data_IF_174191452547
#
_entry.id   IF_174191452547
#
_cell.length_a   1.000
_cell.length_b   1.000
_cell.length_c   1.000
_cell.angle_alpha   90.00
_cell.angle_beta   90.00
_cell.angle_gamma   90.00
#
_symmetry.space_group_name_H-M   'P 1'
#
loop_
_entity.id
_entity.type
_entity.pdbx_description
1 polymer ?
#
# COMPACT_ATOMS: atom_id res chain seq x y z
N UNK A 1 -81.31 -12.77 51.00
CA UNK A 1 -80.74 -11.60 50.62
C UNK A 1 -79.92 -11.76 49.72
N UNK A 2 -79.91 -12.73 48.20
CA UNK A 2 -79.44 -12.72 47.38
C UNK A 2 -78.90 -11.80 46.39
N UNK A 3 -77.60 -11.25 46.82
CA UNK A 3 -76.86 -9.60 45.91
C UNK A 3 -77.15 -10.40 44.63
N UNK A 4 -77.51 -9.83 43.75
CA UNK A 4 -77.05 -10.09 42.05
C UNK A 4 -75.70 -9.93 41.72
N UNK A 5 -74.91 -10.50 40.44
CA UNK A 5 -74.00 -10.10 40.20
C UNK A 5 -74.12 -8.86 39.60
N UNK A 6 -73.08 -7.58 39.63
CA UNK A 6 -73.30 -6.65 38.58
C UNK A 6 -72.16 -6.95 37.16
N UNK A 7 -72.90 -6.81 36.16
CA UNK A 7 -72.15 -6.49 35.13
C UNK A 7 -71.18 -5.87 35.04
N UNK A 8 -69.89 -6.61 34.96
CA UNK A 8 -68.91 -5.79 34.53
C UNK A 8 -68.40 -5.05 33.01
N UNK A 9 -68.28 -3.91 33.11
CA UNK A 9 -68.37 -3.67 31.87
C UNK A 9 -67.51 -3.85 30.33
N UNK A 10 -67.54 -4.45 29.71
CA UNK A 10 -66.74 -5.33 28.78
C UNK A 10 -65.54 -4.48 28.18
N UNK A 11 -66.22 -2.81 27.83
CA UNK A 11 -64.85 -2.05 27.26
C UNK A 11 -63.97 -1.88 28.91
N UNK A 12 -64.37 -1.28 29.79
CA UNK A 12 -63.00 -1.03 30.80
C UNK A 12 -62.82 -2.19 30.99
N UNK A 13 -62.81 -3.47 31.02
CA UNK A 13 -62.42 -4.63 31.36
C UNK A 13 -60.84 -4.72 30.00
N UNK A 14 -61.57 -4.23 28.46
CA UNK A 14 -60.53 -4.53 27.34
C UNK A 14 -59.20 -3.40 27.87
N UNK A 15 -59.39 -1.72 28.50
CA UNK A 15 -59.19 -1.07 28.84
C UNK A 15 -57.79 -1.56 29.82
N UNK A 16 -58.09 -1.87 30.87
CA UNK A 16 -57.56 -2.55 31.98
C UNK A 16 -56.26 -3.50 31.74
N UNK A 17 -56.91 -4.25 30.61
CA UNK A 17 -56.06 -4.97 29.83
C UNK A 17 -54.94 -4.72 29.13
N UNK A 18 -55.74 -3.68 28.58
CA UNK A 18 -54.28 -2.54 27.55
C UNK A 18 -53.42 -1.86 28.00
N UNK A 19 -53.93 -1.23 28.95
CA UNK A 19 -53.43 -0.54 30.29
C UNK A 19 -51.98 -1.67 30.79
N UNK A 20 -52.49 -2.60 31.55
CA UNK A 20 -51.69 -3.84 32.13
C UNK A 20 -50.13 -4.53 30.96
N UNK A 21 -51.01 -4.35 29.71
CA UNK A 21 -49.72 -4.66 28.36
C UNK A 21 -48.60 -3.93 28.19
N UNK A 22 -49.21 -2.63 28.48
CA UNK A 22 -48.18 -1.44 27.59
C UNK A 22 -47.46 -1.55 29.15
N UNK A 23 -48.00 -1.32 30.14
CA UNK A 23 -47.56 -1.28 31.96
C UNK A 23 -45.96 -2.33 31.42
N UNK A 24 -46.28 -3.83 31.38
CA UNK A 24 -45.47 -4.69 31.08
C UNK A 24 -44.09 -4.80 30.12
N UNK A 25 -45.17 -4.10 28.85
CA UNK A 25 -43.78 -3.68 27.82
C UNK A 25 -42.40 -2.59 27.94
N UNK A 26 -43.59 -1.58 28.80
CA UNK A 26 -42.40 -0.72 29.17
C UNK A 26 -41.88 -1.09 30.24
N UNK A 27 -42.35 -2.06 31.41
CA UNK A 27 -41.09 -2.18 32.56
C UNK A 27 -40.12 -3.30 31.94
N UNK A 28 -40.68 -4.09 30.70
CA UNK A 28 -39.94 -4.66 30.02
C UNK A 28 -38.45 -3.72 29.52
N UNK A 29 -38.87 -2.81 28.76
CA UNK A 29 -37.82 -1.86 27.94
C UNK A 29 -36.76 -1.46 29.09
N UNK A 30 -37.44 -0.94 30.03
CA UNK A 30 -36.76 -0.07 31.28
C UNK A 30 -35.55 -1.27 32.04
N UNK A 31 -36.19 -2.48 32.02
CA UNK A 31 -35.60 -3.37 32.75
C UNK A 31 -34.23 -3.99 31.36
N UNK A 32 -34.39 -3.96 30.20
CA UNK A 32 -33.75 -4.27 29.16
C UNK A 32 -32.50 -3.28 29.14
N UNK A 33 -33.34 -1.60 29.06
CA UNK A 33 -32.06 -0.63 29.13
C UNK A 33 -31.17 -0.44 30.34
N UNK A 34 -31.59 -0.93 31.63
CA UNK A 34 -31.00 -0.77 32.75
C UNK A 34 -30.31 -1.89 32.93
N UNK A 35 -30.29 -3.60 32.23
CA UNK A 35 -29.20 -4.32 32.07
C UNK A 35 -28.33 -4.16 31.09
N UNK A 36 -28.45 -3.29 30.18
CA UNK A 36 -27.97 -2.93 29.17
C UNK A 36 -26.80 -1.98 29.24
N UNK A 37 -27.26 -0.95 30.00
CA UNK A 37 -26.62 -0.13 30.56
C UNK A 37 -25.46 -0.19 31.38
N UNK A 38 -26.08 -1.61 32.25
CA UNK A 38 -25.42 -2.00 33.65
C UNK A 38 -24.09 -2.75 32.84
N UNK A 39 -24.66 -3.47 31.79
CA UNK A 39 -24.23 -4.52 31.16
C UNK A 39 -22.39 -3.55 30.26
N UNK A 40 -22.93 -2.33 29.61
CA UNK A 40 -22.15 -1.18 29.18
C UNK A 40 -21.06 -0.92 30.06
N UNK A 41 -21.68 -0.81 31.52
CA UNK A 41 -20.68 -0.32 31.92
C UNK A 41 -19.85 -1.01 32.85
N UNK A 42 -19.82 -2.40 32.62
CA UNK A 42 -19.46 -3.76 33.36
C UNK A 42 -17.86 -3.93 31.99
N UNK A 43 -18.81 -3.85 30.78
CA UNK A 43 -17.89 -3.58 29.41
C UNK A 43 -16.76 -3.07 29.85
N UNK A 44 -17.26 -1.21 29.79
CA UNK A 44 -16.03 -0.03 29.87
C UNK A 44 -15.13 -0.40 31.23
N UNK A 45 -15.78 -0.62 32.71
CA UNK A 45 -14.63 -1.32 33.65
C UNK A 45 -14.34 -2.32 33.26
N UNK A 46 -14.33 -3.49 32.59
CA UNK A 46 -13.45 -4.72 32.36
C UNK A 46 -12.11 -4.13 31.21
N UNK A 47 -13.01 -2.76 30.16
CA UNK A 47 -11.67 -2.42 29.43
C UNK A 47 -10.65 -1.38 29.99
N UNK A 48 -10.72 -0.88 31.46
CA UNK A 48 -10.39 -0.28 31.86
C UNK A 48 -8.98 -1.48 32.54
N UNK A 49 -9.86 -2.01 33.05
CA UNK A 49 -8.87 -3.22 34.16
C UNK A 49 -7.88 -4.19 33.25
N UNK A 50 -8.99 -4.60 31.86
CA UNK A 50 -8.25 -5.20 30.85
C UNK A 50 -6.27 -3.79 30.17
N UNK A 51 -7.15 -2.75 30.00
CA UNK A 51 -6.12 -1.89 29.66
C UNK A 51 -4.92 -2.04 30.58
N UNK A 52 -5.17 -1.51 31.74
CA UNK A 52 -3.98 -1.77 32.93
C UNK A 52 -3.44 -3.48 33.02
N UNK A 53 -4.08 -4.21 32.66
CA UNK A 53 -3.37 -5.91 32.54
C UNK A 53 -2.52 -5.95 31.40
N UNK A 54 -3.32 -5.58 30.24
CA UNK A 54 -2.78 -5.69 28.62
C UNK A 54 -1.40 -4.40 28.72
N UNK A 55 -0.51 -3.91 30.22
CA UNK A 55 0.80 -3.31 30.33
C UNK A 55 1.69 -3.92 30.66
N UNK A 56 1.41 -5.43 30.94
CA UNK A 56 1.95 -6.17 32.08
C UNK A 56 2.19 -7.48 31.14
N UNK A 57 1.34 -7.88 30.29
CA UNK A 57 1.89 -9.22 29.40
C UNK A 57 1.47 -9.02 27.67
N UNK A 58 2.69 -9.15 27.06
CA UNK A 58 2.60 -8.72 25.51
C UNK A 58 1.56 -9.81 25.04
N UNK A 59 0.19 -9.87 24.89
CA UNK A 59 -0.30 -10.96 23.94
C UNK A 59 -0.92 -10.25 23.02
N UNK A 60 0.04 -10.62 22.14
CA UNK A 60 -0.18 -10.46 20.49
C UNK A 60 -1.67 -10.69 20.02
N UNK A 61 -2.83 -9.90 20.79
CA UNK A 61 -3.81 -10.42 19.90
C UNK A 61 -4.49 -8.72 19.46
N UNK A 62 -4.95 -8.62 18.98
CA UNK A 62 -5.94 -7.39 18.32
C UNK A 62 -7.25 -7.31 19.78
N UNK A 63 -7.38 -6.26 19.74
CA UNK A 63 -8.92 -6.04 20.78
C UNK A 63 -10.20 -7.11 20.78
N UNK A 64 -10.19 -7.42 19.33
CA UNK A 64 -10.91 -8.59 18.90
C UNK A 64 -10.83 -9.54 19.70
N UNK A 65 -10.01 -10.31 19.51
CA UNK A 65 -9.43 -11.11 20.56
C UNK A 65 -10.28 -11.51 22.00
N UNK A 66 -10.55 -10.69 22.56
CA UNK A 66 -10.91 -10.09 24.21
C UNK A 66 -12.61 -10.58 23.57
N UNK A 67 -12.70 -9.02 22.98
CA UNK A 67 -14.27 -9.14 22.80
C UNK A 67 -15.01 -10.59 22.47
N UNK A 68 -14.19 -11.05 21.55
CA UNK A 68 -14.86 -12.22 21.14
C UNK A 68 -14.95 -13.25 22.15
N UNK A 69 -14.03 -13.30 23.66
CA UNK A 69 -13.28 -14.05 24.25
C UNK A 69 -14.49 -13.93 25.77
N UNK A 70 -14.59 -12.76 25.71
CA UNK A 70 -15.52 -12.05 26.93
C UNK A 70 -17.09 -12.51 26.61
N UNK A 71 -17.38 -12.23 25.48
CA UNK A 71 -18.89 -11.99 25.02
C UNK A 71 -19.07 -13.96 24.83
N UNK A 72 -18.09 -14.48 24.22
CA UNK A 72 -18.07 -16.27 24.74
C UNK A 72 -18.56 -16.93 26.08
N UNK A 73 -17.59 -16.22 26.55
CA UNK A 73 -17.90 -16.73 27.96
C UNK A 73 -18.91 -16.31 28.93
N UNK A 74 -19.30 -15.29 28.33
CA UNK A 74 -20.62 -14.94 29.15
C UNK A 74 -21.52 -15.58 28.35
N UNK A 75 -22.01 -15.53 27.32
CA UNK A 75 -23.24 -16.77 26.72
C UNK A 75 -23.24 -18.01 27.16
N UNK A 76 -21.60 -18.30 27.30
CA UNK A 76 -21.51 -19.39 27.85
C UNK A 76 -22.08 -20.06 29.75
N UNK A 77 -21.92 -19.03 30.12
CA UNK A 77 -22.17 -18.86 31.96
C UNK A 77 -23.39 -18.64 31.80
N UNK A 78 -23.95 -17.98 30.82
CA UNK A 78 -25.19 -17.03 31.60
C UNK A 78 -26.52 -18.64 32.24
N UNK A 79 -26.75 -19.23 30.70
CA UNK A 79 -27.39 -20.61 30.57
C UNK A 79 -27.09 -21.95 32.19
N UNK A 80 -25.77 -22.04 32.87
CA UNK A 80 -25.42 -22.73 34.09
C UNK A 80 -26.06 -21.64 35.48
N UNK A 81 -26.28 -20.00 35.13
CA UNK A 81 -25.85 -19.53 36.35
C UNK A 81 -27.89 -19.05 36.41
N UNK A 82 -28.50 -19.28 35.60
CA UNK A 82 -29.51 -18.81 34.73
C UNK A 82 -30.74 -20.25 34.94
N UNK A 83 -31.99 -20.38 35.54
CA UNK A 83 -32.83 -21.29 34.69
C UNK A 83 -33.64 -21.02 33.51
N UNK A 84 -32.92 -21.32 32.89
CA UNK A 84 -33.20 -21.24 31.62
C UNK A 84 -34.40 -22.79 30.54
N UNK A 85 -34.42 -22.71 29.35
CA UNK A 85 -35.28 -23.81 29.09
C UNK A 85 -34.25 -24.07 28.18
N UNK A 86 -34.71 -25.66 27.94
CA UNK A 86 -32.78 -26.28 27.09
C UNK A 86 -33.32 -25.90 25.85
N UNK A 87 -33.86 -25.55 25.04
CA UNK A 87 -33.90 -24.97 23.97
C UNK A 87 -33.00 -23.72 23.38
N UNK A 88 -32.91 -22.73 24.99
CA UNK A 88 -32.32 -21.57 25.05
C UNK A 88 -31.29 -21.53 25.34
N UNK A 89 -30.46 -22.21 26.48
CA UNK A 89 -29.59 -23.10 26.62
C UNK A 89 -28.61 -23.45 25.54
N UNK A 90 -29.74 -24.48 24.55
CA UNK A 90 -29.01 -24.88 23.46
C UNK A 90 -28.32 -24.00 22.76
N UNK A 91 -29.43 -22.95 22.30
CA UNK A 91 -28.65 -21.45 21.42
C UNK A 91 -27.87 -20.82 21.39
N UNK A 92 -28.30 -20.53 22.94
CA UNK A 92 -26.70 -19.80 23.51
C UNK A 92 -25.50 -20.74 23.74
N UNK A 93 -25.22 -21.66 24.13
CA UNK A 93 -24.29 -22.49 24.16
C UNK A 93 -23.70 -22.79 22.61
N UNK A 94 -24.46 -22.74 21.74
CA UNK A 94 -23.91 -23.01 20.32
C UNK A 94 -23.28 -21.42 19.57
N UNK A 95 -24.03 -20.89 19.91
CA UNK A 95 -24.17 -18.66 19.97
C UNK A 95 -22.24 -18.90 20.72
N UNK A 96 -21.99 -19.18 21.71
CA UNK A 96 -20.84 -19.24 22.41
C UNK A 96 -19.69 -19.81 22.15
N UNK A 97 -20.07 -21.12 21.33
CA UNK A 97 -18.98 -21.83 20.84
C UNK A 97 -18.24 -21.31 19.75
N UNK A 98 -19.23 -20.91 18.92
CA UNK A 98 -18.72 -20.05 17.44
C UNK A 98 -18.42 -18.60 17.64
N UNK A 99 -19.06 -17.68 18.73
CA UNK A 99 -17.93 -16.27 19.35
C UNK A 99 -16.58 -17.04 19.82
N UNK A 100 -16.29 -18.04 20.37
CA UNK A 100 -15.32 -18.66 21.04
C UNK A 100 -14.08 -18.51 19.82
N UNK A 101 -14.47 -19.51 18.98
CA UNK A 101 -14.22 -20.41 17.34
C UNK A 101 -13.42 -18.48 16.47
N UNK A 102 -13.98 -18.01 16.13
CA UNK A 102 -13.85 -16.28 15.78
C UNK A 102 -12.54 -15.94 16.49
N UNK A 103 -12.91 -16.07 18.12
CA UNK A 103 -11.58 -15.29 19.33
C UNK A 103 -10.62 -16.16 18.61
N UNK A 104 -10.46 -17.61 19.50
CA UNK A 104 -9.47 -18.37 18.22
C UNK A 104 -9.16 -18.50 17.00
N UNK A 105 -10.05 -18.13 16.01
CA UNK A 105 -9.37 -17.85 14.50
C UNK A 105 -8.65 -16.24 14.70
N UNK A 106 -9.25 -15.47 15.03
CA UNK A 106 -8.84 -14.04 15.17
C UNK A 106 -7.17 -13.71 15.95
N UNK A 107 -7.19 -14.62 17.32
CA UNK A 107 -5.66 -14.94 17.55
C UNK A 107 -4.99 -15.68 16.68
N UNK A 108 -5.68 -16.74 16.15
CA UNK A 108 -4.67 -17.36 14.69
C UNK A 108 -4.15 -16.38 14.50
N UNK A 109 -4.77 -15.67 13.16
CA UNK A 109 -4.16 -14.91 12.41
C UNK A 109 -3.34 -13.65 13.14
N UNK A 110 -3.63 -13.16 14.49
CA UNK A 110 -3.19 -12.45 14.84
C UNK A 110 -1.19 -12.74 15.18
N UNK A 111 -1.71 -13.94 15.61
CA UNK A 111 -0.36 -14.75 15.81
C UNK A 111 0.45 -15.18 14.29
N UNK A 112 -0.42 -15.34 13.52
CA UNK A 112 -0.03 -15.34 11.95
C UNK A 112 1.03 -14.39 11.02
N UNK A 113 -0.15 -12.96 11.65
CA UNK A 113 0.96 -12.18 11.39
C UNK A 113 2.02 -11.54 12.12
N UNK A 114 1.87 -12.14 13.41
CA UNK A 114 2.99 -11.40 14.51
C UNK A 114 4.03 -12.29 14.03
N UNK A 115 3.76 -14.16 13.75
CA UNK A 115 4.72 -14.66 12.81
C UNK A 115 5.08 -13.83 11.70
N UNK A 116 6.98 -13.31 11.66
CA UNK A 116 7.27 -13.21 10.32
C UNK A 116 6.82 -13.78 9.38
N UNK A 117 5.82 -13.49 8.36
CA UNK A 117 5.69 -13.55 7.17
C UNK A 117 6.50 -14.32 6.38
N UNK A 118 6.38 -15.62 5.75
CA UNK A 118 7.56 -15.77 4.85
C UNK A 118 8.19 -15.13 3.95
N UNK A 119 8.10 -13.80 3.97
CA UNK A 119 8.82 -12.88 3.95
C UNK A 119 9.35 -12.00 4.59
N UNK A 120 8.92 -11.58 5.88
CA UNK A 120 9.66 -10.59 6.93
C UNK A 120 10.53 -11.43 7.50
N UNK A 121 11.96 -11.16 6.42
CA UNK A 121 13.21 -10.99 6.76
C UNK A 121 13.44 -11.22 8.51
N UNK A 122 13.88 -12.06 9.23
CA UNK A 122 14.17 -12.01 10.91
C UNK A 122 14.30 -10.32 11.04
N UNK A 123 14.17 -10.17 12.55
CA UNK A 123 14.98 -8.34 12.40
C UNK A 123 16.42 -8.56 12.46
N UNK A 124 17.08 -9.61 12.87
CA UNK A 124 18.50 -9.82 12.37
C UNK A 124 19.14 -9.67 10.82
N UNK A 125 18.27 -9.85 10.15
CA UNK A 125 18.19 -9.85 8.49
C UNK A 125 17.50 -8.89 7.91
N UNK A 126 17.10 -7.89 8.36
CA UNK A 126 16.47 -6.66 7.76
C UNK A 126 17.33 -5.73 7.52
N UNK A 127 17.55 -4.72 6.54
CA UNK A 127 18.36 -3.86 6.26
C UNK A 127 18.13 -2.79 7.01
N UNK A 128 18.77 -2.25 7.63
CA UNK A 128 18.39 -0.49 8.41
C UNK A 128 18.93 0.16 8.18
N UNK A 129 18.45 1.44 7.58
CA UNK A 129 18.53 2.61 6.74
C UNK A 129 18.65 3.71 7.93
N UNK A 130 19.69 4.11 7.38
CA UNK A 130 19.99 6.08 8.44
C UNK A 130 19.79 6.61 7.29
N UNK A 131 18.93 7.42 7.33
CA UNK A 131 18.89 8.42 6.20
C UNK A 131 18.79 9.56 6.75
N UNK A 132 19.54 11.03 6.40
CA UNK A 132 19.29 12.77 6.59
C UNK A 132 18.17 13.17 6.74
N UNK A 133 17.18 13.11 8.14
CA UNK A 133 16.04 13.54 8.24
C UNK A 133 15.28 14.57 7.54
N UNK A 134 14.19 14.77 6.83
CA UNK A 134 13.64 15.22 6.36
C UNK A 134 13.80 15.54 4.66
N UNK A 135 14.43 14.39 4.12
CA UNK A 135 15.41 13.89 2.37
C UNK A 135 13.46 13.99 1.67
N UNK A 136 12.71 13.70 2.23
CA UNK A 136 11.38 14.14 1.92
C UNK A 136 10.33 14.68 2.40
N UNK A 137 9.12 15.35 1.24
CA UNK A 137 8.03 16.24 1.92
C UNK A 137 7.08 15.52 1.19
N UNK A 138 5.80 15.90 1.64
CA UNK A 138 4.67 15.81 0.86
C UNK A 138 4.61 16.39 -0.11
N UNK A 139 3.65 16.23 -1.29
CA UNK A 139 3.16 15.92 -2.38
C UNK A 139 1.41 16.18 -2.57
N UNK A 140 1.27 17.12 -3.13
CA UNK A 140 0.09 17.56 -3.18
C UNK A 140 -0.57 16.95 -4.69
N UNK A 141 0.34 16.64 -5.50
CA UNK A 141 0.26 15.71 -6.56
C UNK A 141 0.70 14.28 -6.60
N UNK A 142 2.13 14.08 -6.16
CA UNK A 142 2.78 12.91 -6.16
C UNK A 142 2.79 12.05 -5.07
N UNK A 143 2.11 12.72 -4.27
CA UNK A 143 2.00 12.38 -2.57
C UNK A 143 3.56 12.58 -1.57
N UNK A 144 4.62 12.22 -2.48
CA UNK A 144 5.58 12.68 -1.99
C UNK A 144 6.58 13.05 -2.76
N UNK A 145 7.90 13.63 -2.26
CA UNK A 145 8.92 13.90 -3.22
C UNK A 145 10.31 14.31 -2.41
N UNK A 146 11.17 14.08 -3.33
CA UNK A 146 12.62 14.85 -2.77
C UNK A 146 12.60 16.24 -2.30
N UNK A 147 13.18 16.54 -0.55
CA UNK A 147 12.95 17.38 -0.94
C UNK A 147 13.84 18.71 -1.84
N UNK A 148 14.15 19.47 -2.11
CA UNK A 148 14.30 20.41 -2.70
C UNK A 148 15.47 20.85 -2.43
N UNK A 149 16.96 21.63 -3.20
CA UNK A 149 17.93 21.71 -2.67
C UNK A 149 18.79 20.81 -1.20
N UNK A 150 18.87 19.74 -1.23
CA UNK A 150 18.90 19.16 -0.44
C UNK A 150 19.83 18.29 -0.51
N UNK A 151 20.99 18.01 0.63
CA UNK A 151 21.69 16.94 0.71
C UNK A 151 21.70 15.68 1.38
N UNK A 152 21.43 14.79 1.17
CA UNK A 152 20.71 13.25 2.18
C UNK A 152 22.03 12.72 2.18
N UNK A 153 22.57 12.66 3.48
CA UNK A 153 23.29 11.34 3.94
C UNK A 153 22.63 9.64 3.78
N UNK A 154 22.99 8.56 3.36
CA UNK A 154 22.32 7.52 3.63
C UNK A 154 23.07 6.74 3.88
N UNK A 155 22.78 5.42 4.79
CA UNK A 155 23.68 4.19 4.66
C UNK A 155 22.90 3.19 5.27
N UNK A 156 23.07 1.96 4.51
CA UNK A 156 22.57 0.99 4.72
C UNK A 156 23.44 0.01 5.63
N UNK A 157 22.65 -0.60 6.72
CA UNK A 157 23.56 -1.95 7.19
C UNK A 157 22.56 -2.96 7.24
N UNK A 158 23.15 -4.13 7.47
CA UNK A 158 22.82 -5.66 7.86
C UNK A 158 23.50 -6.27 9.31
N UNK A 159 22.83 -5.87 10.15
CA UNK A 159 23.18 -6.42 11.61
C UNK A 159 24.68 -5.25 12.07
N UNK A 160 25.71 -5.25 11.84
CA UNK A 160 26.94 -4.28 11.84
C UNK A 160 28.01 -4.48 10.70
N UNK A 161 27.47 -4.95 9.82
CA UNK A 161 27.89 -4.82 8.40
C UNK A 161 27.37 -4.06 7.25
N UNK A 162 28.08 -2.97 6.93
CA UNK A 162 27.62 -1.33 6.56
C UNK A 162 27.31 -2.37 5.03
N UNK A 163 26.88 -2.48 4.34
CA UNK A 163 26.20 -2.53 3.06
C UNK A 163 26.59 -1.96 1.59
N UNK A 164 25.74 -0.01 1.78
CA UNK A 164 26.06 0.90 1.59
C UNK A 164 26.54 2.03 2.07
N UNK A 165 27.12 3.08 1.90
CA UNK A 165 27.24 4.65 2.10
C UNK A 165 26.69 5.41 0.67
N UNK A 166 25.78 6.21 0.95
CA UNK A 166 25.65 7.21 -0.16
C UNK A 166 25.30 8.75 -0.02
N UNK A 167 25.45 9.48 -0.86
CA UNK A 167 25.14 10.80 -0.88
C UNK A 167 24.30 11.23 -1.88
N UNK A 168 23.41 11.88 -1.46
CA UNK A 168 21.93 12.12 -2.67
C UNK A 168 22.04 13.78 -2.45
N UNK A 169 22.57 14.41 -3.88
CA UNK A 169 22.54 15.90 -4.12
C UNK A 169 21.28 15.52 -4.44
N UNK A 170 20.01 16.68 -4.08
CA UNK A 170 18.87 17.06 -4.98
C UNK A 170 18.54 18.79 -5.32
N UNK A 171 18.60 18.91 -6.97
CA UNK A 171 18.38 19.79 -6.94
C UNK A 171 17.12 21.12 -6.62
N UNK A 172 17.22 22.15 -7.25
CA UNK A 172 15.99 22.75 -6.83
C UNK A 172 14.98 22.56 -7.45
N UNK A 173 14.83 22.11 -8.48
CA UNK A 173 13.10 21.19 -8.82
C UNK A 173 13.17 19.64 -7.86
N UNK A 174 13.40 19.46 -6.76
CA UNK A 174 13.67 17.99 -6.53
C UNK A 174 13.98 16.87 -7.39
N UNK A 175 14.77 17.06 -8.19
CA UNK A 175 15.37 16.37 -9.22
C UNK A 175 16.46 15.59 -8.81
N UNK A 176 17.33 14.48 -8.57
CA UNK A 176 18.31 14.04 -8.30
C UNK A 176 19.48 14.63 -9.46
N UNK A 177 20.41 14.98 -8.58
CA UNK A 177 21.41 15.95 -9.96
C UNK A 177 22.27 15.06 -10.84
N UNK A 178 22.21 15.45 -12.13
CA UNK A 178 22.92 14.80 -13.35
C UNK A 178 24.06 15.85 -13.37
N UNK A 179 25.15 15.76 -14.20
CA UNK A 179 26.41 16.38 -14.72
C UNK A 179 25.73 17.39 -15.43
N UNK A 180 26.10 18.63 -15.35
CA UNK A 180 25.56 19.75 -15.68
C UNK A 180 26.24 19.66 -17.28
N UNK A 181 24.71 20.49 -18.28
CA UNK A 181 25.55 21.32 -19.82
C UNK A 181 25.52 22.31 -19.96
N UNK A 182 26.17 23.18 -20.88
CA UNK A 182 26.46 24.33 -20.87
C UNK A 182 25.26 25.00 -21.51
N UNK A 183 24.73 26.11 -20.43
CA UNK A 183 23.37 27.01 -21.15
C UNK A 183 23.12 26.70 -22.25
N UNK A 184 24.74 27.63 -22.92
CA UNK A 184 24.20 27.94 -24.27
C UNK A 184 24.62 26.40 -25.35
N UNK A 185 24.72 25.27 -24.45
CA UNK A 185 24.80 23.87 -25.76
C UNK A 185 22.96 23.41 -26.36
N UNK A 186 23.30 23.16 -27.19
CA UNK A 186 22.35 22.73 -28.47
C UNK A 186 21.58 21.27 -27.65
N UNK A 187 22.35 21.23 -26.45
CA UNK A 187 21.73 19.52 -25.99
C UNK A 187 20.42 19.30 -25.72
N UNK A 188 19.96 18.20 -26.16
CA UNK A 188 19.08 17.50 -26.01
C UNK A 188 18.38 17.02 -24.42
N UNK A 189 16.94 16.57 -24.15
CA UNK A 189 16.74 15.82 -23.02
C UNK A 189 16.68 14.64 -23.06
N UNK A 190 17.28 14.02 -22.00
CA UNK A 190 17.72 12.53 -21.80
C UNK A 190 16.22 12.73 -20.43
N UNK A 191 15.30 12.01 -20.72
CA UNK A 191 14.70 12.14 -19.47
C UNK A 191 14.10 10.77 -18.67
N UNK A 192 14.46 10.38 -17.71
CA UNK A 192 14.38 9.02 -16.63
C UNK A 192 13.33 9.18 -16.05
N UNK A 193 12.30 8.02 -15.78
CA UNK A 193 11.53 7.82 -15.19
C UNK A 193 11.17 6.47 -14.56
N UNK A 194 10.83 6.11 -13.42
CA UNK A 194 10.75 5.12 -12.18
C UNK A 194 10.73 5.45 -11.35
N UNK A 195 11.15 4.36 -10.42
CA UNK A 195 11.13 4.28 -9.06
C UNK A 195 12.63 4.42 -8.46
N UNK A 196 13.02 3.58 -7.37
CA UNK A 196 14.29 3.85 -6.48
C UNK A 196 15.36 3.29 -7.32
N UNK A 197 15.03 2.41 -8.30
CA UNK A 197 16.18 1.39 -9.64
C UNK A 197 16.92 3.10 -10.35
N UNK A 198 15.91 3.81 -11.10
CA UNK A 198 15.94 5.47 -11.51
C UNK A 198 16.76 5.91 -10.72
N UNK A 199 16.14 6.48 -9.56
CA UNK A 199 16.62 7.55 -8.47
C UNK A 199 17.76 7.09 -7.95
N UNK A 200 18.57 5.80 -7.69
CA UNK A 200 20.07 5.18 -7.60
C UNK A 200 19.87 5.05 -6.13
N UNK A 201 18.86 4.76 -5.81
CA UNK A 201 19.02 4.24 -4.01
C UNK A 201 19.89 3.11 -4.09
N UNK A 202 20.72 3.27 -2.71
CA UNK A 202 22.06 2.75 -2.48
C UNK A 202 23.35 2.82 -3.17
N UNK A 203 23.06 4.36 -3.84
CA UNK A 203 23.72 4.48 -4.79
C UNK A 203 24.64 6.16 -4.86
N UNK A 204 25.97 6.35 -4.96
CA UNK A 204 26.34 8.01 -4.69
C UNK A 204 26.06 8.30 -5.99
N UNK A 205 25.85 9.91 -5.90
CA UNK A 205 25.02 10.31 -7.03
C UNK A 205 25.72 10.19 -8.53
N UNK A 206 27.12 9.99 -8.69
CA UNK A 206 28.22 9.35 -10.03
C UNK A 206 27.78 8.11 -10.60
N UNK A 207 26.84 7.06 -9.76
CA UNK A 207 26.74 5.88 -9.81
C UNK A 207 24.88 5.64 -10.13
N UNK A 208 24.04 6.52 -10.06
CA UNK A 208 23.03 6.59 -10.69
C UNK A 208 23.14 6.81 -12.07
N UNK A 209 22.00 5.68 -12.49
CA UNK A 209 21.86 5.76 -13.91
C UNK A 209 21.93 6.85 -15.05
N UNK A 210 20.80 7.76 -15.03
CA UNK A 210 20.56 9.21 -15.11
C UNK A 210 22.16 9.72 -15.07
N UNK A 211 22.69 9.42 -13.87
CA UNK A 211 24.05 10.65 -14.04
C UNK A 211 24.83 9.95 -14.74
N UNK A 212 25.02 8.81 -14.78
CA UNK A 212 26.01 7.87 -15.67
C UNK A 212 25.74 8.26 -17.49
N UNK A 213 24.47 8.39 -17.44
CA UNK A 213 24.02 8.55 -19.03
C UNK A 213 24.67 9.76 -19.61
N UNK A 214 24.21 10.53 -18.15
CA UNK A 214 24.45 12.30 -18.38
C UNK A 214 26.04 12.77 -19.00
N UNK A 215 27.07 12.04 -17.61
CA UNK A 215 28.40 11.92 -18.14
C UNK A 215 28.95 11.21 -19.42
N UNK A 216 28.07 10.41 -20.08
CA UNK A 216 28.15 9.50 -20.94
C UNK A 216 28.41 10.66 -22.42
N UNK A 217 27.00 11.17 -22.39
CA UNK A 217 26.82 12.00 -23.82
C UNK A 217 27.30 13.39 -23.65
N UNK A 218 27.89 14.06 -22.02
CA UNK A 218 28.41 14.87 -22.19
C UNK A 218 27.33 16.37 -22.74
N UNK A 219 27.94 16.81 -23.31
CA UNK A 219 27.13 18.18 -23.95
C UNK A 219 25.87 17.90 -24.88
N UNK A 220 25.58 16.48 -25.16
CA UNK A 220 24.76 16.31 -26.28
C UNK A 220 23.50 16.25 -25.68
N UNK A 221 23.48 15.53 -24.49
CA UNK A 221 22.21 15.45 -23.66
C UNK A 221 22.25 15.76 -21.95
N UNK A 222 21.60 16.50 -21.22
CA UNK A 222 21.44 17.07 -20.32
C UNK A 222 20.15 16.01 -20.19
N UNK A 223 20.35 14.81 -18.71
CA UNK A 223 19.54 14.25 -18.19
C UNK A 223 18.68 14.39 -17.04
N UNK A 224 17.50 14.29 -16.77
CA UNK A 224 16.55 14.32 -16.01
C UNK A 224 16.34 13.47 -15.19
N UNK A 225 16.27 13.31 -13.87
CA UNK A 225 15.53 12.05 -12.93
C UNK A 225 14.76 11.83 -12.10
N UNK A 226 13.40 12.07 -13.12
CA UNK A 226 12.39 11.85 -12.19
C UNK A 226 11.88 10.59 -11.36
N UNK A 227 13.17 9.85 -11.15
CA UNK A 227 12.66 8.38 -10.34
C UNK A 227 12.84 8.90 -9.04
N UNK A 228 11.97 8.36 -7.94
CA UNK A 228 11.97 8.47 -6.68
C UNK A 228 11.61 7.67 -6.19
N UNK A 229 12.15 6.94 -4.60
CA UNK A 229 12.23 5.89 -3.82
C UNK A 229 10.69 5.43 -3.75
N UNK A 230 9.75 4.01 -3.79
CA UNK A 230 8.54 3.55 -3.72
C UNK A 230 7.42 4.10 -4.50
N UNK A 231 7.58 4.65 -5.73
CA UNK A 231 7.25 5.10 -6.94
C UNK A 231 6.60 3.96 -7.47
N UNK A 232 5.38 4.09 -8.40
CA UNK A 232 5.45 3.15 -9.51
C UNK A 232 4.85 3.70 -10.97
N UNK A 233 4.34 3.19 -11.31
CA UNK A 233 3.92 3.84 -13.40
C UNK A 233 3.19 4.99 -12.86
N UNK A 234 2.14 4.61 -12.27
CA UNK A 234 0.96 5.59 -11.70
C UNK A 234 1.91 7.50 -11.34
N UNK A 235 2.75 7.38 -10.56
CA UNK A 235 3.42 8.61 -10.20
C UNK A 235 4.09 9.15 -11.52
N UNK A 236 5.25 8.18 -12.33
CA UNK A 236 5.61 8.78 -13.56
C UNK A 236 4.79 9.34 -14.70
N UNK A 237 3.79 8.67 -14.86
CA UNK A 237 2.48 9.09 -15.24
C UNK A 237 1.75 10.32 -15.04
N UNK A 238 1.64 10.28 -13.49
CA UNK A 238 0.97 11.52 -12.85
C UNK A 238 2.22 12.66 -13.14
N UNK A 239 3.20 12.39 -13.26
CA UNK A 239 4.33 13.77 -13.85
C UNK A 239 4.24 14.10 -14.78
N UNK A 240 4.07 13.61 -16.03
CA UNK A 240 3.62 14.04 -17.31
C UNK A 240 1.86 14.83 -17.29
N UNK A 241 1.23 14.25 -16.49
CA UNK A 241 -0.17 14.16 -16.76
C UNK A 241 -0.77 15.75 -16.12
N UNK A 242 0.14 15.84 -14.87
CA UNK A 242 0.41 16.88 -14.43
C UNK A 242 1.05 18.33 -14.96
N UNK A 243 1.76 18.30 -16.14
CA UNK A 243 2.55 18.92 -16.26
C UNK A 243 3.80 19.13 -15.66
N UNK A 244 4.41 18.65 -14.70
CA UNK A 244 5.32 18.73 -13.82
C UNK A 244 6.73 18.58 -14.82
N UNK A 245 6.69 17.63 -15.84
CA UNK A 245 7.72 17.52 -17.08
C UNK A 245 7.98 18.85 -17.35
N UNK A 246 7.29 19.34 -17.74
CA UNK A 246 7.30 20.19 -18.52
C UNK A 246 7.98 21.86 -18.23
N UNK A 247 7.24 21.88 -16.24
CA UNK A 247 8.15 23.09 -15.71
C UNK A 247 9.83 22.83 -15.49
N UNK A 248 9.99 21.71 -15.44
CA UNK A 248 11.08 21.36 -14.86
C UNK A 248 12.42 21.19 -15.95
N UNK A 249 11.80 20.57 -17.09
CA UNK A 249 12.45 20.58 -18.72
C UNK A 249 12.95 21.61 -19.01
N UNK A 250 14.30 22.30 -19.27
CA UNK A 250 14.76 23.17 -19.78
C UNK A 250 15.08 22.56 -21.54
N UNK A 251 15.60 21.78 -21.71
CA UNK A 251 16.26 21.31 -22.93
C UNK A 251 15.14 19.99 -24.23
N UNK A 252 14.97 20.59 -25.10
CA UNK A 252 13.77 19.52 -25.43
C UNK A 252 13.99 18.15 -25.75
N UNK A 253 13.28 17.58 -25.12
CA UNK A 253 13.35 15.91 -24.60
C UNK A 253 13.33 15.18 -26.50
N UNK A 254 14.46 14.75 -26.35
CA UNK A 254 15.28 13.27 -27.33
C UNK A 254 14.31 12.01 -26.90
N UNK A 255 14.84 11.43 -25.93
CA UNK A 255 14.60 10.32 -25.66
C UNK A 255 13.97 10.40 -24.08
N UNK A 256 13.12 9.22 -24.02
CA UNK A 256 13.03 8.79 -22.22
C UNK A 256 12.58 7.25 -21.98
N UNK A 257 13.08 7.54 -20.73
CA UNK A 257 14.07 6.18 -20.23
C UNK A 257 12.90 6.12 -18.97
N UNK A 258 11.60 4.51 -19.22
CA UNK A 258 11.09 3.86 -18.44
C UNK A 258 12.18 2.99 -17.37
N UNK A 259 12.04 3.27 -16.78
CA UNK A 259 13.00 1.76 -15.88
C UNK A 259 11.70 1.07 -14.95
N UNK A 260 11.04 0.14 -15.74
CA UNK A 260 9.77 -0.84 -14.99
C UNK A 260 10.17 -1.79 -14.25
N UNK A 261 9.44 -2.48 -13.03
CA UNK A 261 9.80 -3.58 -12.20
C UNK A 261 8.93 -4.15 -11.88
N UNK A 262 8.33 -5.56 -11.97
CA UNK A 262 7.15 -5.95 -11.62
C UNK A 262 6.39 -5.73 -10.45
N UNK A 263 6.83 -4.79 -9.51
CA UNK A 263 6.08 -4.26 -8.17
C UNK A 263 5.65 -3.44 -8.45
N UNK A 264 5.73 -2.90 -9.88
CA UNK A 264 5.03 -1.26 -10.28
C UNK A 264 3.62 -1.52 -10.28
N UNK A 265 3.11 -3.21 -10.68
CA UNK A 265 1.99 -3.22 -10.69
C UNK A 265 0.98 -3.41 -9.67
N UNK A 266 1.51 -3.48 -8.15
CA UNK A 266 1.46 -3.86 -6.78
C UNK A 266 1.02 -1.89 -6.48
N UNK A 267 1.96 -1.21 -6.68
CA UNK A 267 2.15 0.01 -6.48
C UNK A 267 1.39 0.91 -7.30
N UNK A 268 0.95 0.60 -7.92
CA UNK A 268 -0.57 1.08 -9.03
C UNK A 268 -1.92 1.08 -8.23
N UNK A 269 -1.92 0.29 -7.64
CA UNK A 269 -3.39 -0.38 -6.99
C UNK A 269 -3.34 -0.06 -5.43
N UNK A 270 -2.32 0.57 -4.96
CA UNK A 270 -2.01 0.48 -3.46
C UNK A 270 -1.81 -0.71 -2.85
N UNK A 271 -1.31 -1.42 -3.27
CA UNK A 271 -1.06 -3.26 -2.30
C UNK A 271 0.35 -2.49 -1.86
N UNK A 272 0.90 -1.90 -1.02
CA UNK A 272 1.64 -1.15 -0.73
C UNK A 272 1.47 0.07 0.67
N UNK A 273 2.24 -0.67 1.53
CA UNK A 273 1.49 -0.34 3.05
C UNK A 273 2.22 1.68 2.66
N UNK A 274 2.79 2.18 1.88
CA UNK A 274 4.23 3.28 2.05
C UNK A 274 3.19 4.37 1.32
N UNK A 275 1.82 4.04 0.28
CA UNK A 275 1.26 5.03 -0.84
C UNK A 275 0.38 5.71 -0.66
N UNK A 276 -0.08 6.09 0.64
CA UNK A 276 -1.25 6.79 1.40
C UNK A 276 -1.99 7.43 0.75
N UNK A 277 -1.40 8.52 -0.19
CA UNK A 277 -1.67 9.77 -0.79
C UNK A 277 -0.87 9.78 -1.93
N UNK A 278 -1.11 8.93 -2.81
CA UNK A 278 -0.23 8.72 -3.60
C UNK A 278 -1.47 8.54 -4.93
N UNK A 279 -1.10 9.58 -6.48
CA UNK A 279 -2.60 9.42 -7.08
C UNK A 279 -2.50 7.99 -7.80
N UNK A 280 -3.91 8.29 -7.78
CA UNK A 280 -5.03 6.85 -7.78
C UNK A 280 -5.32 7.10 -9.46
N UNK A 281 -5.42 6.38 -9.97
CA UNK A 281 -6.08 5.83 -11.42
C UNK A 281 -6.94 4.76 -11.90
N UNK A 282 -7.85 5.11 -12.92
CA UNK A 282 -8.71 3.68 -13.17
C UNK A 282 -8.57 3.68 -14.51
N UNK A 283 -9.01 2.53 -15.41
CA UNK A 283 -9.10 2.26 -16.58
C UNK A 283 -10.92 3.33 -16.57
N UNK A 284 -10.69 3.48 -17.77
CA UNK A 284 -12.19 3.81 -18.16
C UNK A 284 -12.64 2.73 -18.96
N UNK A 285 -14.05 2.58 -19.44
CA UNK A 285 -14.49 1.51 -20.46
C UNK A 285 -13.90 1.34 -21.86
N UNK A 286 -13.35 2.45 -22.26
CA UNK A 286 -12.56 2.39 -23.50
C UNK A 286 -10.96 1.77 -23.11
N UNK A 287 -10.71 1.47 -21.70
CA UNK A 287 -9.34 0.71 -21.93
C UNK A 287 -8.39 2.28 -21.69
N UNK A 288 -8.81 3.49 -21.42
CA UNK A 288 -7.88 4.88 -20.99
C UNK A 288 -7.59 4.49 -19.69
N UNK A 289 -6.44 5.59 -19.35
CA UNK A 289 -6.78 6.19 -17.87
C UNK A 289 -7.18 7.20 -17.59
N UNK A 290 -7.77 7.49 -16.61
CA UNK A 290 -7.93 8.63 -15.54
C UNK A 290 -7.47 8.65 -14.41
N UNK A 291 -7.55 9.77 -13.73
CA UNK A 291 -7.25 10.31 -12.86
C UNK A 291 -8.75 10.43 -11.68
N UNK A 292 -8.41 9.38 -10.64
CA UNK A 292 -9.08 9.46 -9.69
C UNK A 292 -9.49 9.53 -8.45
N UNK A 293 -8.45 10.21 -8.23
CA UNK A 293 -8.02 11.92 -7.12
C UNK A 293 -7.02 10.68 -6.63
N UNK A 294 -6.79 10.49 -5.25
CA UNK A 294 -5.54 9.60 -4.28
C UNK A 294 -6.13 8.42 -3.12
N UNK A 295 -5.29 7.73 -2.86
CA UNK A 295 -5.87 6.40 -2.18
C UNK A 295 -6.32 7.01 -1.17
N UNK A 296 -6.36 7.85 -0.27
CA UNK A 296 -6.89 8.20 0.99
C UNK A 296 -8.00 9.20 0.64
N UNK A 297 -8.10 9.85 -0.62
CA UNK A 297 -9.54 10.46 -0.57
C UNK A 297 -10.63 9.73 -0.30
N UNK A 298 -11.13 10.27 0.48
CA UNK A 298 -12.73 9.22 0.83
C UNK A 298 -13.44 9.49 0.19
N UNK A 299 -14.15 8.69 -0.73
CA UNK A 299 -15.23 8.87 -1.44
C UNK A 299 -16.26 9.80 -0.35
N UNK A 300 -16.61 11.11 -1.90
CA UNK A 300 -17.12 12.22 -1.16
C UNK A 300 -19.07 12.46 -0.88
N UNK A 301 -19.16 10.64 -0.43
CA UNK A 301 -20.54 10.43 0.39
C UNK A 301 -20.31 9.40 1.32
N UNK A 302 -20.46 10.06 1.97
CA UNK A 302 -21.19 9.98 3.63
C UNK A 302 -20.23 10.16 4.86
N UNK A 303 -20.24 11.13 5.34
CA UNK A 303 -19.94 11.66 6.57
C UNK A 303 -20.91 11.10 7.95
N UNK A 304 -21.24 10.14 8.01
CA UNK A 304 -21.51 9.45 8.99
C UNK A 304 -20.19 9.50 10.14
N UNK A 305 -19.92 10.36 11.20
CA UNK A 305 -18.81 10.45 11.95
C UNK A 305 -19.13 8.64 12.59
N UNK A 306 -19.89 8.12 12.53
CA UNK A 306 -20.60 6.67 13.34
C UNK A 306 -19.83 5.27 11.97
N UNK A 307 -19.71 5.74 10.71
CA UNK A 307 -18.91 4.57 9.75
C UNK A 307 -17.54 4.76 10.15
N UNK A 308 -17.25 6.35 10.70
CA UNK A 308 -15.85 5.99 10.25
C UNK A 308 -15.46 5.42 11.75
N UNK A 309 -15.97 5.85 13.06
CA UNK A 309 -15.54 5.03 14.36
C UNK A 309 -15.87 3.60 13.65
N UNK A 310 -16.78 2.86 13.15
CA UNK A 310 -16.83 1.53 12.81
C UNK A 310 -16.02 0.76 12.01
N UNK A 311 -15.64 1.30 11.14
CA UNK A 311 -14.49 1.06 9.92
C UNK A 311 -12.92 0.82 10.98
N UNK A 312 -12.33 2.14 11.48
CA UNK A 312 -11.78 2.19 12.47
C UNK A 312 -11.68 1.25 13.47
N UNK A 313 -12.55 0.84 13.58
CA UNK A 313 -12.75 -0.38 15.08
C UNK A 313 -12.64 -1.64 13.79
N UNK A 314 -12.98 -1.82 12.97
CA UNK A 314 -13.23 -2.97 12.15
C UNK A 314 -11.75 -3.33 12.03
N UNK A 315 -10.83 -2.23 11.55
CA UNK A 315 -9.40 -2.50 10.50
C UNK A 315 -8.39 -3.20 11.59
N UNK A 316 -8.86 -2.62 13.31
CA UNK A 316 -8.12 -3.67 14.29
C UNK A 316 -8.05 -5.06 14.42
N UNK A 317 -9.35 -5.58 13.53
CA UNK A 317 -9.62 -7.13 13.42
C UNK A 317 -8.63 -7.71 12.20
N UNK A 318 -7.89 -8.58 12.73
CA UNK A 318 -7.27 -10.05 11.67
C UNK A 318 -7.95 -10.83 10.74
N UNK A 319 -9.04 -10.79 11.45
CA UNK A 319 -10.38 -11.32 10.29
C UNK A 319 -10.77 -10.60 9.42
N UNK A 320 -11.33 -8.91 9.62
CA UNK A 320 -11.25 -8.10 9.13
C UNK A 320 -10.68 -7.74 8.07
N UNK A 321 -8.95 -7.87 8.48
CA UNK A 321 -7.97 -7.63 7.43
C UNK A 321 -7.59 -8.67 6.27
N UNK A 322 -8.08 -9.60 7.07
CA UNK A 322 -7.83 -10.95 5.78
C UNK A 322 -8.64 -10.83 4.35
N UNK A 323 -10.25 -10.86 5.18
CA UNK A 323 -11.04 -10.50 4.06
C UNK A 323 -11.46 -9.47 2.96
N UNK A 324 -10.88 -8.01 3.78
CA UNK A 324 -11.46 -6.83 3.33
C UNK A 324 -10.14 -5.61 3.72
N UNK A 325 -9.08 -6.09 4.19
CA UNK A 325 -7.84 -5.28 3.66
C UNK A 325 -7.48 -5.77 2.26
N UNK A 326 -7.65 -4.18 1.33
CA UNK A 326 -7.19 -4.44 -0.12
C UNK A 326 -5.78 -4.64 -0.26
N UNK A 327 -5.10 -4.13 0.67
CA UNK A 327 -3.29 -4.46 0.77
C UNK A 327 -2.98 -5.82 0.33
N UNK A 328 -3.72 -7.09 1.18
CA UNK A 328 -3.47 -8.47 1.18
C UNK A 328 -3.79 -9.14 -0.33
N UNK A 329 -4.62 -8.71 -1.10
CA UNK A 329 -5.36 -9.55 -2.15
C UNK A 329 -4.48 -9.62 -3.28
N UNK A 330 -3.82 -10.48 -3.70
CA UNK A 330 -3.34 -10.55 -4.93
C UNK A 330 -3.68 -10.08 -6.65
N UNK A 331 -2.15 -10.15 -6.97
CA UNK A 331 -2.24 -9.45 -8.32
C UNK A 331 -3.17 -9.99 -9.10
N UNK A 332 -4.46 -9.28 -9.96
CA UNK A 332 -5.49 -9.67 -10.90
C UNK A 332 -4.69 -9.26 -12.55
N UNK A 333 -5.52 -9.66 -13.03
CA UNK A 333 -5.71 -9.35 -14.95
C UNK A 333 -5.43 -7.44 -14.54
N UNK A 334 -6.88 -6.85 -14.24
CA UNK A 334 -7.23 -5.60 -14.21
C UNK A 334 -5.88 -4.58 -13.67
N UNK A 335 -5.41 -5.60 -12.68
CA UNK A 335 -4.04 -4.48 -12.50
C UNK A 335 -2.93 -4.59 -13.15
N UNK A 336 -2.72 -5.74 -14.29
CA UNK A 336 -1.51 -5.51 -14.68
C UNK A 336 -2.43 -4.70 -15.86
N UNK A 337 -3.69 -4.74 -16.69
CA UNK A 337 -3.98 -3.79 -17.45
C UNK A 337 -3.93 -2.16 -17.19
N UNK A 338 -4.11 -2.15 -16.02
CA UNK A 338 -3.82 -0.45 -15.18
C UNK A 338 -2.47 -0.02 -15.30
N UNK A 339 -1.33 -1.05 -15.64
CA UNK A 339 0.05 -0.83 -15.52
C UNK A 339 0.47 -0.92 -16.98
N UNK A 340 -0.29 -1.75 -18.42
CA UNK A 340 -0.25 -1.48 -19.47
C UNK A 340 -0.90 0.24 -20.31
N UNK A 341 -1.75 0.40 -19.75
CA UNK A 341 -2.62 1.42 -19.82
C UNK A 341 -1.92 3.09 -19.39
N UNK A 342 -1.30 2.91 -18.11
CA UNK A 342 -0.45 4.25 -17.59
C UNK A 342 0.51 3.67 -18.54
N UNK A 343 1.79 2.60 -18.57
CA UNK A 343 2.42 2.91 -19.96
C UNK A 343 2.46 3.47 -21.25
N UNK A 344 1.26 3.23 -21.56
CA UNK A 344 0.67 3.28 -22.81
C UNK A 344 0.22 4.89 -22.87
N UNK A 345 -0.23 5.40 -21.71
CA UNK A 345 -0.32 6.83 -21.62
C UNK A 345 0.80 7.86 -21.35
N UNK A 346 1.65 6.98 -20.55
CA UNK A 346 3.40 7.59 -20.45
C UNK A 346 3.37 7.86 -22.29
N UNK A 347 3.83 7.16 -22.83
CA UNK A 347 4.49 6.97 -24.39
C UNK A 347 3.58 7.73 -24.98
N UNK A 348 1.57 7.90 -25.42
CA UNK A 348 1.18 8.97 -25.50
C UNK A 348 0.91 10.50 -25.47
N UNK A 349 1.55 11.10 -24.11
CA UNK A 349 1.88 12.13 -23.40
C UNK A 349 2.99 12.71 -23.94
N UNK A 350 4.07 11.72 -23.90
CA UNK A 350 5.25 12.34 -24.60
C UNK A 350 5.39 12.25 -26.09
N UNK A 351 4.34 11.64 -26.71
CA UNK A 351 4.56 11.55 -27.96
C UNK A 351 3.87 13.20 -28.51
N UNK A 352 2.72 13.25 -27.56
CA UNK A 352 1.95 14.53 -28.14
C UNK A 352 2.50 15.83 -27.39
N UNK A 353 3.03 16.04 -26.11
CA UNK A 353 4.25 16.80 -25.97
C UNK A 353 5.60 17.42 -27.06
N UNK A 354 6.28 16.18 -26.89
CA UNK A 354 7.39 16.20 -27.86
C UNK A 354 7.16 15.12 -28.46
N UNK A 355 7.22 15.55 -29.89
CA UNK A 355 6.85 14.78 -31.55
C UNK A 355 7.97 13.93 -31.75
N UNK A 356 9.12 14.28 -31.63
CA UNK A 356 11.30 13.89 -31.96
C UNK A 356 10.79 12.65 -30.46
N UNK A 357 10.85 12.87 -29.28
CA UNK A 357 11.01 12.06 -28.33
C UNK A 357 10.80 10.56 -28.53
N UNK A 358 11.62 9.93 -28.82
CA UNK A 358 11.60 8.67 -28.25
C UNK A 358 11.49 7.57 -26.81
N UNK A 359 10.45 6.81 -26.57
CA UNK A 359 10.19 6.20 -25.77
C UNK A 359 10.40 4.91 -25.61
N UNK A 360 11.08 4.31 -24.39
CA UNK A 360 11.91 3.43 -24.34
C UNK A 360 11.73 2.83 -22.69
N UNK A 361 11.92 1.07 -22.81
CA UNK A 361 11.54 0.30 -21.65
C UNK A 361 12.55 -0.04 -21.09
N UNK A 362 13.03 0.42 -19.60
CA UNK A 362 14.27 -1.00 -19.69
C UNK A 362 13.67 -1.42 -18.18
N UNK A 363 13.36 -2.72 -18.61
CA UNK A 363 13.14 -3.60 -17.81
C UNK A 363 13.36 -4.78 -16.74
N UNK A 364 13.40 -4.69 -15.58
CA UNK A 364 14.17 -5.06 -14.59
C UNK A 364 13.12 -6.18 -14.31
N UNK A 365 13.20 -7.19 -14.97
CA UNK A 365 12.91 -8.82 -14.87
C UNK A 365 12.98 -9.48 -13.25
N UNK A 366 12.46 -10.25 -12.84
CA UNK A 366 12.64 -11.26 -11.53
C UNK A 366 13.22 -13.36 -12.22
N UNK A 367 14.26 -13.28 -11.72
CA UNK A 367 14.91 -14.78 -11.50
C UNK A 367 14.68 -15.86 -11.11
N UNK A 368 13.85 -15.44 -9.86
CA UNK A 368 13.54 -16.51 -8.54
C UNK A 368 12.48 -16.80 -9.63
N UNK A 369 12.49 -18.18 -9.13
CA UNK A 369 11.55 -19.91 -10.10
C UNK A 369 10.12 -19.73 -9.36
N UNK A 370 8.89 -19.22 -9.71
CA UNK A 370 7.66 -19.28 -9.00
C UNK A 370 6.81 -18.56 -10.33
N UNK A 371 5.71 -17.25 -8.79
CA UNK A 371 5.22 -16.88 -9.40
C UNK A 371 5.69 -15.25 -9.95
N UNK A 372 7.14 -14.95 -9.61
CA UNK A 372 7.52 -13.88 -9.35
C UNK A 372 8.15 -13.89 -10.97
N UNK A 373 8.86 -15.02 -11.34
CA UNK A 373 9.15 -15.15 -12.64
C UNK A 373 8.13 -15.16 -13.98
N UNK A 374 6.94 -16.19 -13.42
CA UNK A 374 5.82 -15.63 -14.19
C UNK A 374 4.92 -14.36 -14.09
N UNK A 375 5.09 -13.29 -13.77
CA UNK A 375 4.72 -12.12 -13.77
C UNK A 375 5.42 -11.76 -14.57
N UNK A 376 6.77 -11.93 -14.37
CA UNK A 376 7.64 -10.67 -15.04
C UNK A 376 7.54 -11.18 -16.84
N UNK A 377 7.80 -12.58 -16.89
CA UNK A 377 7.12 -12.80 -18.39
C UNK A 377 5.74 -12.10 -19.18
N UNK A 378 5.16 -12.48 -17.54
CA UNK A 378 3.48 -12.24 -18.32
C UNK A 378 3.35 -10.85 -18.76
N UNK A 379 4.34 -9.53 -18.49
CA UNK A 379 4.38 -8.03 -18.19
C UNK A 379 5.34 -8.27 -19.45
N UNK A 380 6.42 -8.74 -19.49
CA UNK A 380 7.10 -8.44 -20.80
C UNK A 380 6.63 -8.80 -22.12
N UNK A 381 5.94 -9.98 -22.51
CA UNK A 381 4.73 -10.32 -23.14
C UNK A 381 3.91 -9.42 -23.68
N UNK A 382 2.97 -8.92 -22.35
CA UNK A 382 2.16 -7.78 -22.50
C UNK A 382 2.44 -6.32 -23.37
N UNK A 383 4.32 -6.33 -22.76
CA UNK A 383 4.60 -5.07 -23.31
C UNK A 383 4.83 -4.90 -24.56
N UNK A 384 5.57 -6.19 -25.08
CA UNK A 384 5.72 -6.72 -26.46
C UNK A 384 4.52 -6.26 -27.56
N UNK A 385 3.38 -6.94 -26.84
CA UNK A 385 2.03 -7.18 -27.76
C UNK A 385 1.87 -5.85 -28.24
N UNK A 386 1.98 -4.51 -27.38
CA UNK A 386 1.49 -3.28 -27.07
C UNK A 386 2.66 -2.66 -28.24
N UNK A 387 3.66 -3.31 -28.82
CA UNK A 387 4.75 -2.38 -29.11
C UNK A 387 5.33 -1.80 -29.11
N UNK A 388 5.77 -2.05 -27.37
CA UNK A 388 6.63 -1.33 -26.87
C UNK A 388 8.19 -1.33 -27.53
N UNK A 389 9.22 -0.34 -27.45
CA UNK A 389 10.36 -0.60 -27.21
C UNK A 389 11.27 -1.10 -26.08
N UNK A 390 11.62 -2.60 -25.49
CA UNK A 390 11.38 -2.93 -24.47
C UNK A 390 13.13 -3.28 -24.52
N UNK A 391 13.63 -3.07 -23.40
CA UNK A 391 15.06 -3.64 -23.13
C UNK A 391 15.33 -4.25 -22.10
N UNK A 392 15.16 -5.78 -21.71
CA UNK A 392 15.23 -6.46 -20.06
C UNK A 392 16.43 -6.45 -19.86
N UNK A 393 16.49 -6.72 -18.59
CA UNK A 393 17.97 -6.81 -17.84
C UNK A 393 19.00 -7.93 -18.34
N UNK A 394 17.63 -9.04 -18.58
CA UNK A 394 18.56 -10.47 -18.77
C UNK A 394 19.15 -10.18 -20.98
N UNK A 395 18.49 -9.32 -21.41
CA UNK A 395 19.25 -8.99 -22.67
C UNK A 395 20.62 -7.81 -22.51
N UNK A 396 20.56 -7.03 -21.61
CA UNK A 396 21.39 -5.70 -21.52
C UNK A 396 22.77 -7.08 -20.59
N UNK A 397 22.27 -7.39 -19.39
CA UNK A 397 23.60 -8.23 -18.66
C UNK A 397 22.76 -9.42 -18.28
N UNK A 398 23.33 -10.39 -19.94
CA UNK A 398 22.99 -11.81 -19.25
C UNK A 398 23.46 -12.35 -18.20
N UNK A 399 24.83 -12.06 -17.96
CA UNK A 399 25.02 -12.70 -16.48
C UNK A 399 24.43 -12.42 -14.83
N UNK A 400 23.43 -11.68 -15.56
CA UNK A 400 22.85 -11.17 -14.46
C UNK A 400 21.99 -12.24 -13.22
N UNK A 401 21.42 -13.21 -14.08
CA UNK A 401 20.46 -14.19 -13.76
C UNK A 401 21.80 -15.01 -12.56
N UNK A 402 22.94 -15.87 -13.16
CA UNK A 402 23.56 -16.58 -13.01
C UNK A 402 24.73 -15.89 -11.94
N UNK A 403 24.79 -14.89 -11.79
CA UNK A 403 25.74 -13.73 -10.71
C UNK A 403 24.33 -12.58 -10.47
N UNK A 404 23.69 -12.35 -9.48
CA UNK A 404 22.81 -11.79 -9.26
C UNK A 404 23.87 -10.48 -8.60
N UNK A 405 24.30 -11.28 -7.55
CA UNK A 405 25.77 -10.61 -6.84
C UNK A 405 26.18 -9.46 -7.11
N UNK A 406 26.65 -9.88 -8.12
CA UNK A 406 27.99 -8.77 -9.05
C UNK A 406 27.31 -7.50 -9.35
N UNK A 407 25.85 -7.53 -9.44
CA UNK A 407 24.96 -6.55 -10.08
C UNK A 407 24.09 -5.89 -9.17
N UNK A 408 23.94 -6.36 -7.58
CA UNK A 408 23.21 -6.42 -7.05
C UNK A 408 23.75 -5.91 -5.45
N UNK A 409 23.31 -4.90 -4.77
CA UNK A 409 24.15 -3.86 -3.87
C UNK A 409 24.38 -5.42 -2.80
N UNK A 410 23.21 -5.51 -2.33
CA UNK A 410 23.73 -7.37 -1.58
C UNK A 410 22.45 -8.23 -1.04
N UNK A 411 22.36 -9.19 -2.32
CA UNK A 411 21.26 -9.77 -2.14
C UNK A 411 21.17 -10.94 -1.33
N UNK A 412 20.19 -11.40 -1.19
CA UNK A 412 18.62 -11.13 -1.46
C UNK A 412 18.45 -10.20 -0.22
N UNK A 413 19.01 -9.47 0.73
CA UNK A 413 18.57 -8.41 1.68
C UNK A 413 18.06 -7.13 1.25
N UNK A 414 19.47 -6.51 -0.07
CA UNK A 414 19.03 -5.28 -0.54
C UNK A 414 19.62 -5.88 -2.51
N UNK A 415 18.69 -5.38 -3.16
CA UNK A 415 18.18 -5.96 -4.30
C UNK A 415 17.88 -4.97 -5.06
N UNK A 416 18.40 -3.52 -4.63
CA UNK A 416 18.63 -2.76 -5.58
C UNK A 416 19.88 -2.68 -6.69
N UNK A 417 19.93 -2.57 -7.78
CA UNK A 417 21.66 -2.43 -8.53
C UNK A 417 22.27 -1.93 -7.89
N UNK A 418 23.67 -2.10 -8.32
CA UNK A 418 24.74 -1.17 -7.92
C UNK A 418 25.39 -0.74 -9.26
N UNK A 419 26.77 -0.17 -8.58
CA UNK A 419 26.88 1.53 -9.86
C UNK A 419 27.69 0.15 -11.19
N UNK A 420 28.07 -0.90 -10.95
CA UNK A 420 28.41 -2.04 -12.22
C UNK A 420 27.56 -2.07 -13.20
N UNK A 421 26.15 -2.16 -12.37
CA UNK A 421 25.17 -3.18 -13.06
C UNK A 421 24.90 -1.28 -13.89
N UNK A 422 24.56 -0.48 -13.45
CA UNK A 422 24.01 0.97 -13.84
C UNK A 422 24.91 1.00 -14.52
N UNK A 423 26.53 1.25 -14.84
CA UNK A 423 27.35 0.98 -16.10
C UNK A 423 26.65 0.28 -16.87
N UNK A 424 26.54 -1.04 -17.15
CA UNK A 424 26.49 -1.72 -18.12
C UNK A 424 24.94 -1.10 -18.86
N UNK A 425 23.76 -0.68 -18.03
CA UNK A 425 22.65 0.14 -18.88
C UNK A 425 23.33 1.50 -19.27
N UNK A 426 23.47 2.03 -18.56
CA UNK A 426 24.41 3.09 -19.27
C UNK A 426 24.92 3.35 -20.73
N UNK A 427 25.84 1.90 -20.80
CA UNK A 427 27.13 1.75 -21.77
C UNK A 427 25.79 1.38 -22.91
N UNK A 428 24.63 -0.45 -22.77
CA UNK A 428 23.50 -0.30 -23.60
C UNK A 428 22.69 0.49 -23.91
N UNK A 429 22.35 1.24 -23.46
CA UNK A 429 21.87 2.97 -23.61
C UNK A 429 22.56 3.61 -25.04
N UNK A 430 23.91 4.10 -24.61
CA UNK A 430 24.76 4.56 -25.87
C UNK A 430 25.06 4.01 -26.90
N UNK A 431 25.12 2.59 -26.52
CA UNK A 431 25.53 1.65 -27.90
C UNK A 431 23.56 1.51 -28.50
N UNK A 432 22.48 1.06 -28.14
CA UNK A 432 21.75 0.76 -28.85
C UNK A 432 20.55 1.54 -28.90
N UNK A 433 20.27 2.31 -28.34
CA UNK A 433 19.34 3.53 -27.85
C UNK A 433 19.85 4.83 -28.41
N UNK A 434 20.42 5.47 -27.96
CA UNK A 434 21.02 6.47 -28.83
C UNK A 434 21.82 6.52 -29.85
N UNK A 435 21.75 6.33 -30.96
CA UNK A 435 22.64 6.41 -32.23
C UNK A 435 22.87 7.74 -32.48
#
# INVERSE_FOLDING_TARGET
MIIQPTKINRKLLLLALGLFVFLLAAQFLFLFATLFGFFLSLLTGAFAAIKTLLTQFPIHGSLYVWTFSVMGLFLFATPVVFRLNANTKAVMMNTAFLILALGAFEYYLGWQHAQPSQEQVPPSQQVHVDITPGFARLSDTLGYVPKANFVAETKGYLQEKVLYEATYTIDKHGQRITPSVREESNAKGLLFFGCSFTFGECLNDEEALPYLCGQQFQEQYKAYNFGFKGYGTHHSYAALDFGLVEEIVDKAPKYAIYTAIPDHVRRNVNLKFWGHHDPKYELTPEGKVRFAGYFDDQPEKESSDFKNLYGQLLEGSNIYQLFFSQQNREINSEDKELFFALTEGMREKIAQKYPDCEFHIIFWDYFDKGKREALSEELLNGLTQRNFQVHSIHEIIPEYKDHPGDYLIYPPYETHPNGKANRKVAQYIAEKIIQ
#
